data_IF_571354014670
#
_entry.id   IF_571354014670
#
_cell.length_a   1.000
_cell.length_b   1.000
_cell.length_c   1.000
_cell.angle_alpha   90.00
_cell.angle_beta   90.00
_cell.angle_gamma   90.00
#
_symmetry.space_group_name_H-M   'P 1'
#
loop_
_entity.id
_entity.type
_entity.pdbx_description
1 polymer ?
#
# COMPACT_ATOMS: atom_id res chain seq x y z
N UNK A 1 63.55 -10.44 -31.58
CA UNK A 1 63.36 -10.14 -29.63
C UNK A 1 61.88 -9.25 -29.67
N UNK A 2 60.97 -9.89 -29.59
CA UNK A 2 59.30 -8.48 -30.18
C UNK A 2 59.33 -8.09 -28.96
N UNK A 3 59.05 -6.39 -28.64
CA UNK A 3 58.30 -5.90 -28.50
C UNK A 3 56.90 -5.98 -28.56
N UNK A 4 56.76 -5.68 -27.48
CA UNK A 4 54.55 -5.33 -27.15
C UNK A 4 53.60 -6.80 -27.19
N UNK A 5 53.03 -5.80 -26.49
CA UNK A 5 51.11 -6.87 -26.88
C UNK A 5 51.28 -8.21 -25.89
N UNK A 6 50.55 -8.16 -24.29
CA UNK A 6 49.26 -8.31 -24.42
C UNK A 6 49.02 -7.82 -22.42
N UNK A 7 48.39 -6.96 -22.22
CA UNK A 7 48.29 -6.46 -20.97
C UNK A 7 46.84 -7.47 -21.22
N UNK A 8 46.85 -8.35 -20.59
CA UNK A 8 45.57 -9.23 -20.53
C UNK A 8 45.73 -9.52 -19.00
N UNK A 9 44.73 -9.10 -17.99
CA UNK A 9 43.49 -9.70 -16.37
C UNK A 9 43.46 -8.79 -15.80
N UNK A 10 42.22 -8.71 -15.81
CA UNK A 10 41.14 -8.22 -14.35
C UNK A 10 40.93 -6.94 -14.36
N UNK A 11 39.99 -6.58 -15.48
CA UNK A 11 38.95 -6.19 -15.12
C UNK A 11 37.70 -6.08 -15.80
N UNK A 12 37.40 -7.76 -15.28
CA UNK A 12 36.06 -7.68 -15.44
C UNK A 12 35.29 -7.51 -13.93
N UNK A 13 33.95 -6.93 -14.71
CA UNK A 13 32.74 -6.92 -13.92
C UNK A 13 32.77 -5.39 -12.87
N UNK A 14 31.45 -4.52 -13.43
CA UNK A 14 29.93 -4.65 -12.81
C UNK A 14 29.91 -3.26 -13.55
N UNK A 15 29.56 -3.07 -14.69
CA UNK A 15 27.96 -2.64 -15.20
C UNK A 15 27.22 -3.28 -15.10
N UNK A 16 26.96 -2.88 -13.82
CA UNK A 16 25.22 -3.13 -13.23
C UNK A 16 24.44 -2.34 -14.33
N UNK A 17 23.52 -2.54 -14.92
CA UNK A 17 22.62 -1.77 -15.26
C UNK A 17 22.08 -1.51 -13.48
N UNK A 18 22.26 -0.03 -13.48
CA UNK A 18 20.96 0.75 -12.19
C UNK A 18 19.97 0.12 -12.32
N UNK A 19 19.59 -0.98 -12.14
CA UNK A 19 18.24 -1.46 -12.05
C UNK A 19 17.66 -0.26 -11.30
N UNK A 20 16.47 0.20 -11.81
CA UNK A 20 15.81 1.34 -11.07
C UNK A 20 15.29 0.52 -9.96
N UNK A 21 15.80 1.24 -8.75
CA UNK A 21 15.47 0.39 -7.31
C UNK A 21 13.96 0.51 -7.19
N UNK A 22 13.15 0.01 -8.08
CA UNK A 22 11.78 -0.29 -7.68
C UNK A 22 11.33 -0.82 -6.37
N UNK A 23 11.49 0.70 -5.80
CA UNK A 23 10.74 0.57 -4.59
C UNK A 23 9.19 0.53 -4.94
N UNK A 24 8.95 -1.25 -5.22
CA UNK A 24 8.14 -1.62 -5.00
C UNK A 24 7.25 -1.51 -4.29
N UNK A 25 6.04 -0.43 -3.47
CA UNK A 25 5.46 -0.33 -2.82
C UNK A 25 4.22 -0.20 -3.73
N UNK A 26 4.29 -1.91 -3.62
CA UNK A 26 2.98 -2.28 -3.96
C UNK A 26 2.01 -2.02 -3.02
N UNK A 27 0.84 -1.37 -3.23
CA UNK A 27 -0.15 -1.22 -2.43
C UNK A 27 -1.07 -2.41 -2.09
N UNK A 28 -1.78 -2.92 -1.31
CA UNK A 28 -2.24 -4.01 -1.00
C UNK A 28 -3.64 -3.69 -1.02
N UNK A 29 -4.34 -4.58 -1.28
CA UNK A 29 -5.85 -4.35 -1.07
C UNK A 29 -6.35 -4.60 0.40
N UNK A 30 -7.21 -3.50 0.63
CA UNK A 30 -7.73 -2.88 2.01
C UNK A 30 -6.63 -2.08 2.90
N UNK A 31 -5.63 -1.48 2.33
CA UNK A 31 -4.39 -0.70 2.86
C UNK A 31 -5.13 1.09 3.04
N UNK A 32 -4.96 1.35 4.20
CA UNK A 32 -5.19 2.88 4.85
C UNK A 32 -4.10 3.78 4.21
N UNK A 33 -4.31 4.93 3.35
CA UNK A 33 -3.27 5.57 3.22
C UNK A 33 -3.92 7.31 3.53
N UNK A 34 -2.73 8.04 4.50
CA UNK A 34 -3.21 9.43 4.81
C UNK A 34 -2.43 10.21 3.61
N UNK A 35 -3.51 10.87 2.84
CA UNK A 35 -2.88 12.01 1.85
C UNK A 35 -2.73 13.42 2.49
N UNK A 36 -2.21 13.91 1.62
CA UNK A 36 -2.17 15.86 1.81
C UNK A 36 -2.91 16.44 0.93
N UNK A 37 -3.46 15.70 0.24
CA UNK A 37 -4.24 16.22 -0.50
C UNK A 37 -5.64 16.52 -1.03
N UNK A 38 -6.18 16.81 -1.37
CA UNK A 38 -7.88 16.71 -1.25
C UNK A 38 -8.60 16.05 -2.42
N UNK A 39 -8.05 15.00 -2.62
CA UNK A 39 -8.89 13.71 -3.64
C UNK A 39 -8.48 12.84 -3.79
N UNK A 40 -9.42 11.98 -4.17
CA UNK A 40 -8.83 10.26 -4.15
C UNK A 40 -7.95 10.02 -5.43
N UNK A 41 -7.05 9.41 -5.06
CA UNK A 41 -6.32 8.69 -6.17
C UNK A 41 -6.55 7.88 -6.95
N UNK A 42 -6.53 7.25 -8.38
CA UNK A 42 -7.52 6.21 -9.30
C UNK A 42 -7.26 4.93 -8.18
N UNK A 43 -7.94 3.97 -8.65
CA UNK A 43 -7.99 2.87 -7.80
C UNK A 43 -7.66 2.92 -6.07
N UNK A 44 -8.14 3.92 -5.85
CA UNK A 44 -8.09 3.94 -4.32
C UNK A 44 -9.88 4.21 -4.10
N UNK A 45 -10.52 4.59 -2.70
CA UNK A 45 -11.79 4.97 -2.42
C UNK A 45 -11.52 5.60 -1.09
N UNK A 46 -12.31 6.44 -0.68
CA UNK A 46 -11.89 7.40 0.34
C UNK A 46 -12.74 7.00 1.38
N UNK A 47 -12.04 6.77 2.74
CA UNK A 47 -12.16 6.08 3.88
C UNK A 47 -13.40 7.05 4.52
N UNK A 48 -14.74 7.22 3.78
CA UNK A 48 -15.66 8.29 4.22
C UNK A 48 -16.80 7.73 4.46
N UNK A 49 -17.01 6.49 4.74
CA UNK A 49 -18.25 5.81 5.49
C UNK A 49 -19.10 5.13 4.53
N UNK A 50 -18.99 5.47 2.85
CA UNK A 50 -19.92 4.78 1.90
C UNK A 50 -19.81 3.79 1.81
N UNK A 51 -21.02 3.22 1.00
CA UNK A 51 -21.53 1.70 1.26
C UNK A 51 -21.31 1.32 -0.94
N UNK A 52 -20.31 0.33 -0.87
CA UNK A 52 -19.79 0.07 -2.28
C UNK A 52 -20.66 -1.58 -2.42
N UNK A 53 -20.60 -1.63 -3.39
CA UNK A 53 -21.42 -2.85 -4.46
C UNK A 53 -20.19 -3.99 -3.87
N UNK A 54 -20.70 -5.05 -3.88
CA UNK A 54 -19.99 -6.09 -3.69
C UNK A 54 -19.13 -6.65 -4.90
N UNK A 55 -19.80 -6.72 -6.03
CA UNK A 55 -19.85 -7.15 -6.95
C UNK A 55 -18.63 -6.24 -8.04
N UNK A 56 -18.67 -5.24 -7.19
CA UNK A 56 -16.62 -4.42 -7.97
C UNK A 56 -15.58 -4.87 -7.00
N UNK A 57 -16.26 -5.04 -6.35
CA UNK A 57 -14.62 -4.78 -4.52
C UNK A 57 -14.86 -6.10 -4.30
N UNK A 58 -14.86 -7.35 -4.82
CA UNK A 58 -15.20 -8.49 -4.00
C UNK A 58 -14.12 -9.19 -3.34
N UNK A 59 -12.50 -8.73 -3.54
CA UNK A 59 -11.37 -8.95 -3.05
C UNK A 59 -11.63 -8.22 -1.65
N UNK A 60 -11.79 -6.77 -1.71
CA UNK A 60 -11.90 -6.09 -0.43
C UNK A 60 -12.80 -6.45 0.42
N UNK A 61 -14.22 -6.85 -0.07
CA UNK A 61 -15.23 -7.20 0.79
C UNK A 61 -15.09 -8.70 1.43
N UNK A 62 -14.24 -9.50 0.96
CA UNK A 62 -13.35 -10.57 1.35
C UNK A 62 -12.14 -10.30 2.74
N UNK A 63 -12.01 -9.00 2.71
CA UNK A 63 -10.86 -8.64 3.76
C UNK A 63 -12.24 -7.67 4.95
N UNK A 64 -12.74 -7.22 4.38
CA UNK A 64 -13.79 -5.90 5.37
C UNK A 64 -15.05 -6.39 6.00
N UNK A 65 -15.40 -7.81 5.34
CA UNK A 65 -16.75 -7.90 5.45
C UNK A 65 -17.93 -6.70 5.60
N UNK A 66 -19.05 -6.61 6.69
CA UNK A 66 -19.71 -5.73 6.73
C UNK A 66 -19.51 -4.96 8.01
N UNK A 67 -18.34 -5.25 8.49
CA UNK A 67 -17.80 -4.45 10.02
C UNK A 67 -17.99 -2.78 9.82
N UNK A 68 -18.02 -2.31 8.83
CA UNK A 68 -18.31 -0.80 8.70
C UNK A 68 -19.75 -0.60 7.90
N UNK A 69 -20.90 -1.64 8.16
CA UNK A 69 -22.25 -1.71 7.60
C UNK A 69 -22.38 -2.15 6.23
N UNK A 70 -23.75 -2.15 5.72
CA UNK A 70 -24.03 -2.68 4.25
C UNK A 70 -24.99 -4.07 4.67
N UNK A 71 -25.15 -4.60 3.67
CA UNK A 71 -26.25 -6.08 4.20
C UNK A 71 -25.49 -7.13 3.61
N UNK A 72 -24.18 -6.95 3.07
CA UNK A 72 -23.46 -8.03 3.22
C UNK A 72 -23.82 -9.05 2.17
N UNK A 73 -24.83 -9.01 1.09
CA UNK A 73 -25.72 -10.08 -0.06
C UNK A 73 -25.16 -8.72 -1.45
N UNK A 74 -25.44 -7.57 -1.22
CA UNK A 74 -25.02 -6.98 -2.54
C UNK A 74 -24.02 -5.92 -2.33
N UNK A 75 -23.96 -5.17 -0.78
CA UNK A 75 -23.37 -3.86 -0.34
C UNK A 75 -22.21 -4.38 0.78
N UNK A 76 -21.14 -3.52 0.92
CA UNK A 76 -20.78 -3.65 2.43
C UNK A 76 -19.79 -2.41 2.23
N UNK A 77 -20.27 -1.59 3.54
CA UNK A 77 -19.65 -0.33 4.42
C UNK A 77 -17.85 -0.14 3.93
N UNK A 78 -17.32 1.07 3.60
CA UNK A 78 -16.34 1.15 4.17
C UNK A 78 -16.24 2.08 5.32
N UNK A 79 -14.60 1.81 6.44
CA UNK A 79 -14.33 3.21 7.66
C UNK A 79 -15.06 4.08 7.34
N UNK A 80 -15.16 5.20 8.16
CA UNK A 80 -15.40 6.46 8.40
C UNK A 80 -14.59 7.19 9.00
N UNK A 81 -13.25 7.75 8.12
CA UNK A 81 -12.38 8.11 8.94
C UNK A 81 -12.26 9.83 8.95
N UNK A 82 -13.32 10.23 8.32
CA UNK A 82 -13.54 12.28 8.45
C UNK A 82 -13.86 12.31 9.98
N UNK A 83 -12.59 13.29 10.29
CA UNK A 83 -12.52 13.58 11.50
C UNK A 83 -11.74 12.32 12.62
N UNK A 84 -11.26 11.54 12.26
CA UNK A 84 -10.55 10.88 12.91
C UNK A 84 -9.11 10.28 12.52
N UNK A 85 -8.71 10.42 13.61
CA UNK A 85 -7.26 9.69 13.60
C UNK A 85 -7.02 8.37 13.52
N UNK A 86 -6.45 7.63 13.06
CA UNK A 86 -6.10 5.94 12.81
C UNK A 86 -5.47 6.23 13.90
N UNK A 87 -5.41 5.39 14.97
CA UNK A 87 -4.33 4.56 15.80
C UNK A 87 -4.33 3.24 16.19
N UNK A 88 -3.28 2.57 16.35
CA UNK A 88 -3.12 1.35 16.20
C UNK A 88 -3.96 0.47 17.23
N UNK A 89 -4.28 -0.83 16.92
CA UNK A 89 -4.49 -1.49 17.79
C UNK A 89 -4.10 -1.97 19.14
N UNK A 90 -4.93 -1.49 20.06
CA UNK A 90 -4.16 -2.25 21.56
C UNK A 90 -3.70 -0.95 22.68
N UNK A 91 -3.04 -1.64 23.58
CA UNK A 91 -2.48 -0.74 24.68
C UNK A 91 -0.90 -1.16 24.61
N UNK A 92 -0.18 0.00 24.22
CA UNK A 92 1.32 -0.35 24.62
C UNK A 92 2.00 -0.11 25.40
N UNK A 93 2.99 -0.64 25.88
CA UNK A 93 3.82 0.13 27.17
C UNK A 93 4.12 1.47 26.92
N UNK A 94 4.11 2.69 28.05
CA UNK A 94 4.00 4.05 28.00
C UNK A 94 2.81 4.87 27.02
N UNK A 95 1.78 4.03 26.19
CA UNK A 95 0.54 4.68 25.66
C UNK A 95 -0.09 5.03 26.61
N UNK A 96 -1.02 6.61 26.39
CA UNK A 96 -2.58 6.20 27.18
C UNK A 96 -3.51 6.09 26.18
N UNK A 97 -4.52 5.50 26.45
CA UNK A 97 -5.34 4.71 25.64
C UNK A 97 -6.37 5.99 24.91
N UNK A 98 -6.26 6.51 23.78
CA UNK A 98 -6.90 7.39 22.90
C UNK A 98 -8.23 6.38 22.62
N UNK A 99 -9.10 7.15 22.38
CA UNK A 99 -10.80 6.55 22.24
C UNK A 99 -11.16 7.82 20.69
#
# INVERSE_FOLDING_TARGET
MKKLLLSALASLGFLAPMAPTQVNADAYIGQLMNVGYGFCPRTWTEASGQILAISSNQTLFSLLGTTYGGDGRTSFGLPDLRSRNPVHVGSGPGVNNVT
#
